data_IF_940717403601
#
_entry.id   IF_940717403601
#
_cell.length_a   1.000
_cell.length_b   1.000
_cell.length_c   1.000
_cell.angle_alpha   90.00
_cell.angle_beta   90.00
_cell.angle_gamma   90.00
#
_symmetry.space_group_name_H-M   'P 1'
#
loop_
_entity.id
_entity.type
_entity.pdbx_description
1 polymer ?
#
# COMPACT_ATOMS: atom_id res chain seq x y z
N UNK A 1 -28.57 -28.85 -8.36
CA UNK A 1 -27.79 -27.36 -8.51
C UNK A 1 -28.29 -26.69 -7.37
N UNK A 2 -27.27 -25.30 -7.34
CA UNK A 2 -25.78 -25.22 -7.09
C UNK A 2 -25.59 -23.86 -6.02
N UNK A 3 -26.46 -24.23 -4.54
CA UNK A 3 -26.24 -23.64 -3.56
C UNK A 3 -24.43 -23.72 -2.94
N UNK A 4 -23.78 -24.90 -3.57
CA UNK A 4 -22.61 -24.32 -3.29
C UNK A 4 -21.68 -23.54 -4.12
N UNK A 5 -21.89 -24.01 -5.49
CA UNK A 5 -21.16 -23.09 -6.37
C UNK A 5 -21.69 -20.84 -6.61
N UNK A 6 -22.74 -21.10 -5.99
CA UNK A 6 -23.26 -19.51 -5.56
C UNK A 6 -22.41 -19.00 -4.52
N UNK A 7 -21.79 -19.71 -3.36
CA UNK A 7 -21.16 -19.63 -2.52
C UNK A 7 -19.80 -19.16 -2.68
N UNK A 8 -19.26 -19.76 -3.44
CA UNK A 8 -17.69 -19.86 -4.17
C UNK A 8 -17.62 -19.06 -5.18
N UNK A 9 -18.38 -18.79 -5.98
CA UNK A 9 -18.29 -17.55 -6.69
C UNK A 9 -18.97 -15.88 -6.32
N UNK A 10 -19.03 -16.05 -5.01
CA UNK A 10 -19.41 -14.65 -4.03
C UNK A 10 -18.22 -14.40 -3.03
N UNK A 11 -17.42 -15.84 -2.81
CA UNK A 11 -15.68 -15.85 -2.42
C UNK A 11 -15.18 -15.42 -3.65
N UNK A 12 -14.73 -15.85 -4.79
CA UNK A 12 -14.39 -15.52 -5.67
C UNK A 12 -14.09 -13.57 -6.28
N UNK A 13 -16.14 -13.24 -6.09
CA UNK A 13 -16.42 -11.81 -6.39
C UNK A 13 -15.48 -10.81 -5.46
N UNK A 14 -15.33 -11.61 -3.91
CA UNK A 14 -14.76 -10.30 -3.18
C UNK A 14 -13.10 -10.94 -2.89
N UNK A 15 -12.33 -10.94 -3.66
CA UNK A 15 -11.02 -10.88 -4.23
C UNK A 15 -11.09 -9.27 -4.38
N UNK A 16 -11.20 -8.51 -2.98
CA UNK A 16 -10.64 -7.55 -2.88
C UNK A 16 -9.35 -7.36 -2.79
N UNK A 17 -8.78 -6.15 -3.95
CA UNK A 17 -7.73 -6.52 -3.78
C UNK A 17 -7.01 -5.60 -2.32
N UNK A 18 -5.60 -6.15 -2.17
CA UNK A 18 -5.42 -6.26 -0.57
C UNK A 18 -5.21 -4.82 -0.25
N UNK A 19 -5.46 -4.31 0.89
CA UNK A 19 -5.63 -3.22 1.54
C UNK A 19 -4.49 -2.40 1.74
N UNK A 20 -3.46 -3.41 2.25
CA UNK A 20 -2.20 -3.38 2.65
C UNK A 20 -1.54 -2.64 1.44
N UNK A 21 -1.59 -3.12 0.06
CA UNK A 21 -1.00 -2.96 -1.31
C UNK A 21 -1.70 -1.51 -1.17
N UNK A 22 -2.78 -0.85 -1.52
CA UNK A 22 -3.32 0.37 -1.80
C UNK A 22 -2.93 1.31 -0.18
N UNK A 23 -2.92 0.96 0.88
CA UNK A 23 -1.83 1.87 2.20
C UNK A 23 -0.89 1.99 1.61
N UNK A 24 0.27 0.75 0.70
CA UNK A 24 1.55 1.09 0.57
C UNK A 24 1.39 2.08 -0.50
N UNK A 25 1.06 1.90 -1.58
CA UNK A 25 1.22 2.81 -3.03
C UNK A 25 0.43 4.03 -2.34
N UNK A 26 -0.38 4.38 -1.85
CA UNK A 26 -0.95 5.92 -1.52
C UNK A 26 0.13 6.57 -0.27
N UNK A 27 0.50 5.85 0.23
CA UNK A 27 1.34 6.47 1.36
C UNK A 27 2.88 6.64 0.71
N UNK A 28 3.43 5.96 0.33
CA UNK A 28 4.57 5.85 -0.86
C UNK A 28 4.20 7.25 -1.76
N UNK A 29 3.18 6.96 -2.32
CA UNK A 29 3.18 8.68 -3.44
C UNK A 29 3.07 10.05 -2.50
N UNK A 30 2.44 9.78 -1.52
CA UNK A 30 2.45 10.98 -0.62
C UNK A 30 3.67 11.36 -0.17
N UNK A 31 4.09 10.64 0.44
CA UNK A 31 5.82 10.85 1.06
C UNK A 31 6.62 11.20 -0.05
N UNK A 32 6.54 10.82 -1.32
CA UNK A 32 7.23 11.57 -1.97
C UNK A 32 6.71 12.95 -2.55
N UNK A 33 5.39 13.19 -2.76
CA UNK A 33 4.84 14.38 -2.47
C UNK A 33 5.39 15.26 -1.51
N UNK A 34 5.09 14.60 -0.41
CA UNK A 34 5.90 15.44 0.64
C UNK A 34 7.31 15.75 0.70
N UNK A 35 8.42 14.95 0.34
CA UNK A 35 9.45 15.37 0.33
C UNK A 35 9.76 16.16 -1.22
N UNK A 36 9.15 15.96 -1.89
CA UNK A 36 8.85 17.53 -2.94
C UNK A 36 8.82 18.87 -2.69
N UNK A 37 7.90 18.79 -1.68
CA UNK A 37 6.94 19.97 -1.28
C UNK A 37 7.64 20.78 -0.04
N UNK A 38 8.14 19.63 0.51
CA UNK A 38 8.58 20.27 1.96
C UNK A 38 9.85 21.06 2.22
N UNK A 39 10.45 20.81 0.95
CA UNK A 39 12.02 22.03 0.68
C UNK A 39 11.79 23.41 0.98
N UNK A 40 10.19 23.44 -0.29
CA UNK A 40 9.63 24.82 -0.29
C UNK A 40 8.88 25.55 0.44
N UNK A 41 8.70 25.16 1.76
CA UNK A 41 7.52 25.35 2.65
C UNK A 41 8.16 24.98 3.82
N UNK A 42 9.16 24.33 4.55
CA UNK A 42 9.95 24.01 6.11
C UNK A 42 11.35 24.03 5.99
N UNK A 43 11.52 23.83 6.68
CA UNK A 43 13.13 23.91 7.25
C UNK A 43 13.61 22.50 6.88
N UNK A 44 15.00 22.30 6.29
CA UNK A 44 15.59 21.08 5.82
C UNK A 44 15.54 20.12 6.58
N UNK A 45 15.58 20.42 7.70
CA UNK A 45 15.78 19.32 9.26
C UNK A 45 14.63 19.15 9.23
N UNK A 46 13.23 19.57 9.83
CA UNK A 46 12.06 18.81 9.66
C UNK A 46 11.57 17.83 8.65
N UNK A 47 12.14 18.54 7.10
CA UNK A 47 12.12 18.00 5.88
C UNK A 47 13.04 16.64 5.87
N UNK A 48 13.96 16.04 6.42
CA UNK A 48 14.72 14.94 6.40
C UNK A 48 13.79 13.95 7.77
N UNK A 49 12.86 14.26 8.57
CA UNK A 49 11.97 13.34 9.26
C UNK A 49 11.58 12.29 8.12
N UNK A 50 11.07 13.07 7.25
CA UNK A 50 10.25 12.22 6.25
C UNK A 50 10.93 11.20 5.86
N UNK A 51 12.45 11.04 5.02
CA UNK A 51 13.14 10.43 4.62
C UNK A 51 12.84 9.05 5.69
N UNK A 52 12.44 9.12 6.29
CA UNK A 52 12.83 8.14 7.45
C UNK A 52 11.72 6.63 7.58
N UNK A 53 10.29 7.62 6.89
CA UNK A 53 9.28 6.61 6.73
C UNK A 53 9.27 6.22 5.23
N UNK A 54 10.40 6.28 4.20
CA UNK A 54 10.33 5.44 2.98
C UNK A 54 10.40 3.89 3.48
N UNK A 55 11.14 3.20 4.35
CA UNK A 55 10.99 2.02 4.34
C UNK A 55 9.90 1.50 5.05
N UNK A 56 9.16 2.35 5.66
CA UNK A 56 7.72 1.91 6.39
C UNK A 56 6.59 1.39 4.86
N UNK A 57 7.07 2.22 3.90
CA UNK A 57 5.99 2.43 3.08
C UNK A 57 6.16 1.19 2.07
N UNK A 58 7.81 0.74 1.67
CA UNK A 58 8.74 -0.14 0.81
C UNK A 58 7.73 -1.19 1.72
N UNK A 59 8.08 -1.77 2.73
CA UNK A 59 7.67 -2.87 3.53
C UNK A 59 5.73 -3.16 2.85
N UNK A 60 5.16 -2.17 3.47
CA UNK A 60 3.98 -2.65 3.01
C UNK A 60 3.44 -2.60 2.00
N UNK A 61 4.51 -2.27 0.92
CA UNK A 61 4.60 -2.37 -0.84
C UNK A 61 4.58 -4.02 -1.02
N UNK A 62 5.81 -4.68 -0.03
CA UNK A 62 6.50 -5.48 -0.25
C UNK A 62 5.73 -6.71 0.19
N UNK A 63 4.65 -6.69 1.36
CA UNK A 63 4.01 -7.48 2.42
C UNK A 63 2.10 -7.17 1.49
N UNK A 64 2.53 -5.84 0.93
CA UNK A 64 0.77 -5.91 0.13
C UNK A 64 0.65 -7.18 -0.74
N UNK A 65 2.04 -6.82 -1.79
CA UNK A 65 2.13 -7.77 -3.03
C UNK A 65 2.72 -9.14 -2.30
N UNK A 66 3.32 -9.45 -1.48
CA UNK A 66 3.67 -11.26 -1.30
C UNK A 66 1.83 -11.41 -0.72
N UNK A 67 1.36 -10.72 -0.46
CA UNK A 67 -0.06 -11.43 0.11
C UNK A 67 -1.32 -11.40 -1.36
N UNK A 68 -0.68 -10.46 -2.05
CA UNK A 68 -1.75 -10.51 -4.08
C UNK A 68 -1.17 -12.02 -4.15
N UNK A 69 0.07 -12.05 -4.33
CA UNK A 69 0.78 -13.20 -5.11
C UNK A 69 1.87 -14.15 -3.93
N UNK A 70 0.70 -15.11 -3.21
CA UNK A 70 1.22 -16.01 -2.29
C UNK A 70 2.17 -16.87 -3.20
N UNK A 71 3.05 -17.23 -3.01
CA UNK A 71 4.25 -18.33 -3.63
C UNK A 71 3.01 -19.48 -3.35
N UNK A 72 3.23 -20.60 -3.96
CA UNK A 72 2.25 -21.67 -4.22
C UNK A 72 3.10 -22.69 -3.14
#
# INVERSE_FOLDING_TARGET
MPKERKAQNVYQMMKKWNNYYRIGVTGLVLNLLLVLVLPFVVDPYFAAIFNSFFPVWVILLVVGWRKEHPRR
#
